data_IF_553617400809
#
_entry.id   IF_553617400809
#
_cell.length_a   1.000
_cell.length_b   1.000
_cell.length_c   1.000
_cell.angle_alpha   90.00
_cell.angle_beta   90.00
_cell.angle_gamma   90.00
#
_symmetry.space_group_name_H-M   'P 1'
#
loop_
_entity.id
_entity.type
_entity.pdbx_description
1 polymer ?
#
# COMPACT_ATOMS: atom_id res chain seq x y z
N UNK A 1 -60.46 37.22 20.02
CA UNK A 1 -60.62 36.70 21.41
C UNK A 1 -58.85 36.56 21.52
N UNK A 2 -58.02 37.02 22.31
CA UNK A 2 -56.87 37.67 22.68
C UNK A 2 -56.39 36.60 23.48
N UNK A 3 -55.37 35.85 23.02
CA UNK A 3 -54.67 34.55 23.94
C UNK A 3 -53.87 35.23 24.61
N UNK A 4 -53.27 36.10 25.39
CA UNK A 4 -52.34 36.28 26.15
C UNK A 4 -51.34 34.93 26.42
N UNK A 5 -49.62 35.29 25.84
CA UNK A 5 -48.84 34.32 26.46
C UNK A 5 -48.17 35.14 27.78
N UNK A 6 -47.62 34.87 28.52
CA UNK A 6 -47.24 34.93 29.61
C UNK A 6 -45.71 34.78 29.64
N UNK A 7 -44.73 35.24 29.72
CA UNK A 7 -43.22 34.54 29.87
C UNK A 7 -42.98 33.77 31.07
N UNK A 8 -42.04 32.92 30.94
CA UNK A 8 -41.51 31.98 31.96
C UNK A 8 -40.85 32.95 33.29
N UNK A 9 -40.14 32.98 34.06
CA UNK A 9 -39.35 33.19 35.31
C UNK A 9 -37.88 32.99 34.72
N UNK A 10 -37.36 33.73 34.64
CA UNK A 10 -35.80 33.68 35.11
C UNK A 10 -35.55 33.24 36.16
N UNK A 11 -34.76 32.28 35.84
CA UNK A 11 -34.31 31.16 36.68
C UNK A 11 -32.58 32.11 37.11
N UNK A 12 -32.46 32.88 38.22
CA UNK A 12 -31.42 33.74 38.99
C UNK A 12 -30.56 32.56 39.34
N UNK A 13 -29.47 32.18 38.66
CA UNK A 13 -28.30 31.20 38.75
C UNK A 13 -27.26 32.13 39.82
N UNK A 14 -27.73 31.90 41.06
CA UNK A 14 -26.35 32.49 42.03
C UNK A 14 -25.20 31.61 41.33
N UNK A 15 -24.52 32.46 40.93
CA UNK A 15 -23.16 31.57 40.57
C UNK A 15 -21.94 31.47 41.93
N UNK A 16 -22.14 30.18 42.31
CA UNK A 16 -21.37 29.98 43.11
C UNK A 16 -19.48 29.96 42.96
N UNK A 17 -19.76 31.64 43.76
CA UNK A 17 -17.77 31.88 43.32
C UNK A 17 -16.88 30.57 44.38
N UNK A 18 -17.35 30.28 44.98
CA UNK A 18 -16.65 29.31 45.87
C UNK A 18 -16.19 27.85 45.04
N UNK A 19 -17.23 27.36 44.36
CA UNK A 19 -16.69 26.14 43.26
C UNK A 19 -16.20 26.27 42.43
N UNK A 20 -16.30 28.52 41.86
CA UNK A 20 -15.10 28.32 40.48
C UNK A 20 -13.85 28.19 41.25
N UNK A 21 -14.10 29.06 42.34
CA UNK A 21 -12.39 29.24 42.86
C UNK A 21 -11.59 27.66 43.45
N UNK A 22 -12.63 27.11 44.12
CA UNK A 22 -11.79 25.56 44.47
C UNK A 22 -11.77 24.91 43.26
N UNK A 23 -12.30 25.11 41.74
CA UNK A 23 -11.83 24.44 40.31
C UNK A 23 -10.38 25.22 39.87
N UNK A 24 -10.50 26.30 40.32
CA UNK A 24 -9.18 26.96 40.07
C UNK A 24 -7.85 26.62 40.67
N UNK A 25 -8.30 27.02 41.90
CA UNK A 25 -7.12 26.17 42.67
C UNK A 25 -6.63 24.62 42.44
N UNK A 26 -8.02 23.85 42.18
CA UNK A 26 -7.28 22.57 42.16
C UNK A 26 -6.41 22.75 40.33
N UNK A 27 -6.93 23.69 39.84
CA UNK A 27 -6.14 23.73 38.31
C UNK A 27 -4.64 23.66 38.56
N UNK A 28 -5.06 24.82 39.25
CA UNK A 28 -3.22 25.80 39.96
C UNK A 28 -2.17 24.20 40.60
N UNK A 29 -2.75 23.94 41.18
CA UNK A 29 -1.98 22.81 42.18
C UNK A 29 -1.86 21.04 41.45
N UNK A 30 -2.93 21.20 40.48
CA UNK A 30 -2.39 19.99 39.31
C UNK A 30 -1.11 20.42 38.63
N UNK A 31 -1.43 21.86 37.93
CA UNK A 31 -0.15 22.41 37.11
C UNK A 31 1.22 22.58 37.79
N UNK A 32 0.92 23.03 38.99
CA UNK A 32 2.16 23.03 39.91
C UNK A 32 2.93 21.82 40.64
N UNK A 33 2.00 20.73 40.73
CA UNK A 33 2.35 19.01 40.80
C UNK A 33 3.38 18.85 39.82
N UNK A 34 2.66 18.81 38.09
CA UNK A 34 2.87 18.45 37.18
C UNK A 34 4.64 18.81 36.87
N UNK A 35 4.66 20.55 37.23
CA UNK A 35 5.41 21.29 37.30
C UNK A 35 6.75 20.77 37.96
N UNK A 36 6.81 20.17 39.44
CA UNK A 36 7.52 19.73 40.68
C UNK A 36 8.05 18.48 40.26
N UNK A 37 6.90 17.48 39.65
CA UNK A 37 7.69 16.38 39.22
C UNK A 37 7.53 15.82 38.48
N UNK A 38 7.72 16.95 36.90
CA UNK A 38 8.49 16.37 35.86
C UNK A 38 9.71 17.37 35.80
N UNK A 39 10.36 17.07 36.74
CA UNK A 39 12.13 17.44 36.95
C UNK A 39 12.77 16.08 37.40
N UNK A 40 12.59 14.94 36.23
CA UNK A 40 13.22 14.11 36.56
C UNK A 40 13.50 13.47 34.69
N UNK A 41 14.77 13.31 34.18
CA UNK A 41 14.97 12.99 33.09
C UNK A 41 15.02 13.51 31.33
N UNK A 42 15.13 14.84 31.74
CA UNK A 42 16.32 15.13 30.51
C UNK A 42 17.44 14.41 30.20
N UNK A 43 16.98 13.33 30.02
CA UNK A 43 18.02 12.57 29.17
C UNK A 43 18.34 13.52 28.35
N UNK A 44 20.08 13.83 28.25
CA UNK A 44 20.72 14.34 27.28
C UNK A 44 21.17 12.95 26.46
N UNK A 45 21.51 13.99 25.09
CA UNK A 45 21.13 13.01 23.81
C UNK A 45 22.92 12.37 24.49
N UNK A 46 22.78 10.77 24.94
CA UNK A 46 24.36 10.50 24.61
C UNK A 46 24.83 10.60 23.39
N UNK A 47 26.05 11.42 22.84
CA UNK A 47 26.48 10.97 21.71
C UNK A 47 26.58 10.02 20.99
N UNK A 48 26.15 9.14 20.23
CA UNK A 48 26.15 8.41 19.50
C UNK A 48 27.84 7.44 19.35
N UNK A 49 28.13 6.36 19.96
CA UNK A 49 29.69 6.14 19.37
C UNK A 49 29.57 5.98 17.83
N UNK A 50 30.27 5.84 16.61
CA UNK A 50 30.60 6.08 15.69
C UNK A 50 30.78 4.25 15.45
N UNK A 51 30.96 3.47 16.74
CA UNK A 51 30.53 1.87 16.55
C UNK A 51 29.44 1.77 16.58
N UNK A 52 28.47 2.42 17.23
CA UNK A 52 26.66 2.72 17.17
C UNK A 52 26.43 2.43 15.37
N UNK A 53 26.94 2.94 14.96
CA UNK A 53 26.77 4.15 13.40
C UNK A 53 27.20 2.45 12.54
N UNK A 54 28.34 2.03 12.44
CA UNK A 54 28.91 1.13 11.97
C UNK A 54 27.87 -0.57 12.09
N UNK A 55 27.57 -0.61 13.73
CA UNK A 55 26.49 -1.98 13.61
C UNK A 55 25.62 -1.53 12.55
N UNK A 56 24.70 -0.40 13.21
CA UNK A 56 23.81 -0.28 12.06
C UNK A 56 23.80 -0.61 10.58
N UNK A 57 24.81 -0.22 10.01
CA UNK A 57 25.42 -0.28 8.71
C UNK A 57 25.35 -1.59 8.47
N UNK A 58 26.29 -2.53 9.58
CA UNK A 58 26.60 -3.39 9.26
C UNK A 58 24.99 -4.49 9.00
N UNK A 59 24.18 -4.12 9.95
CA UNK A 59 22.93 -4.91 10.26
C UNK A 59 21.83 -4.62 8.77
N UNK A 60 22.71 -3.56 8.11
CA UNK A 60 21.20 -3.39 6.91
C UNK A 60 22.33 -3.93 5.69
N UNK A 61 23.55 -4.01 5.69
CA UNK A 61 23.98 -5.05 4.67
C UNK A 61 23.62 -6.25 4.88
N UNK A 62 23.55 -7.10 6.36
CA UNK A 62 23.12 -8.15 6.69
C UNK A 62 21.64 -8.76 6.41
N UNK A 63 20.58 -7.31 6.00
CA UNK A 63 19.18 -7.53 5.17
C UNK A 63 19.71 -7.89 4.11
N UNK A 64 20.47 -7.55 3.27
CA UNK A 64 20.22 -8.17 1.51
C UNK A 64 20.82 -9.29 1.28
N UNK A 65 21.98 -9.93 2.39
CA UNK A 65 22.48 -11.19 2.13
C UNK A 65 22.06 -12.38 2.96
N UNK A 66 21.37 -12.11 3.73
CA UNK A 66 19.94 -13.21 4.38
C UNK A 66 19.33 -13.08 3.57
N UNK A 67 18.34 -12.65 2.80
CA UNK A 67 17.62 -12.89 1.68
C UNK A 67 18.15 -13.78 0.71
N UNK A 68 19.09 -13.79 0.05
CA UNK A 68 20.18 -14.83 -0.54
C UNK A 68 20.18 -16.25 -0.95
N UNK A 69 20.37 -16.38 0.77
CA UNK A 69 20.49 -17.57 1.43
C UNK A 69 21.37 -18.96 0.29
N UNK A 70 22.16 -18.29 -0.68
CA UNK A 70 22.90 -19.14 -1.75
C UNK A 70 24.14 -19.55 -0.89
N UNK A 71 24.20 -20.55 -0.51
CA UNK A 71 25.41 -21.16 -0.08
C UNK A 71 26.14 -22.00 -1.09
N UNK A 72 27.37 -20.97 -1.65
CA UNK A 72 28.11 -21.60 -2.89
C UNK A 72 28.11 -23.18 -2.85
N UNK A 73 28.25 -24.22 -2.79
CA UNK A 73 28.54 -25.29 -3.16
C UNK A 73 29.48 -25.80 -4.28
N UNK A 74 30.53 -26.24 -4.09
CA UNK A 74 32.03 -26.38 -5.13
C UNK A 74 31.54 -27.43 -5.92
N UNK A 75 32.15 -27.59 -7.58
CA UNK A 75 32.18 -28.38 -8.38
C UNK A 75 32.05 -29.32 -8.13
N UNK A 76 31.31 -29.81 -9.49
CA UNK A 76 30.97 -31.74 -10.03
C UNK A 76 30.72 -31.84 -11.31
N UNK A 77 31.26 -31.32 -12.22
CA UNK A 77 31.20 -31.94 -13.97
C UNK A 77 31.03 -33.49 -14.77
N UNK A 78 29.40 -33.77 -14.57
CA UNK A 78 29.55 -34.87 -15.29
C UNK A 78 28.45 -34.90 -16.89
N UNK A 79 28.97 -34.82 -17.68
CA UNK A 79 28.21 -34.83 -18.82
C UNK A 79 27.98 -35.79 -19.11
N UNK A 80 26.60 -36.27 -19.18
CA UNK A 80 25.87 -37.19 -19.68
C UNK A 80 24.86 -36.77 -21.05
N UNK A 81 25.75 -37.06 -22.46
CA UNK A 81 24.21 -36.58 -23.20
C UNK A 81 23.44 -37.49 -23.60
N UNK A 82 22.01 -37.39 -23.58
CA UNK A 82 21.03 -37.87 -23.73
C UNK A 82 20.38 -37.60 -24.89
N UNK A 83 20.43 -37.59 -25.65
CA UNK A 83 20.14 -36.92 -27.17
C UNK A 83 18.08 -37.97 -27.23
N UNK A 84 17.19 -36.83 -26.71
CA UNK A 84 15.78 -36.75 -27.01
C UNK A 84 15.35 -36.25 -28.26
N UNK A 85 15.00 -36.24 -29.55
CA UNK A 85 14.63 -35.93 -30.50
C UNK A 85 13.00 -35.85 -29.98
N UNK A 86 12.26 -34.69 -29.87
CA UNK A 86 11.33 -34.54 -29.53
C UNK A 86 10.77 -33.64 -30.55
N UNK A 87 9.61 -34.23 -31.26
CA UNK A 87 9.06 -34.02 -32.58
C UNK A 87 8.21 -32.67 -32.30
N UNK A 88 8.57 -31.94 -33.16
CA UNK A 88 7.48 -30.21 -33.15
C UNK A 88 6.26 -30.70 -33.82
N UNK A 89 5.53 -31.24 -32.59
CA UNK A 89 3.88 -30.57 -32.94
C UNK A 89 3.93 -29.39 -32.68
N UNK A 90 2.88 -28.83 -33.98
CA UNK A 90 3.14 -27.24 -33.82
C UNK A 90 1.99 -27.17 -33.00
N UNK A 91 2.19 -26.68 -32.40
CA UNK A 91 0.94 -25.99 -30.95
C UNK A 91 -0.03 -24.69 -31.75
N UNK A 92 -1.15 -25.22 -32.46
CA UNK A 92 -1.73 -24.56 -32.63
C UNK A 92 -2.06 -23.42 -31.66
N UNK A 93 -1.44 -21.95 -31.48
CA UNK A 93 -1.72 -21.02 -30.62
C UNK A 93 -3.11 -20.40 -30.67
N UNK A 94 -3.53 -20.86 -29.55
CA UNK A 94 -4.90 -19.83 -29.33
C UNK A 94 -4.83 -18.31 -29.39
N UNK A 95 -5.56 -17.78 -30.59
CA UNK A 95 -5.93 -16.54 -30.69
C UNK A 95 -5.64 -15.38 -29.04
N UNK A 96 -4.65 -14.89 -29.87
CA UNK A 96 -3.75 -13.54 -28.80
C UNK A 96 -5.08 -12.86 -27.76
N UNK A 97 -4.58 -13.65 -26.44
CA UNK A 97 -5.04 -12.67 -25.49
C UNK A 97 -4.20 -12.05 -24.60
N UNK A 98 -4.11 -10.51 -25.42
CA UNK A 98 -3.47 -9.53 -24.88
C UNK A 98 -2.42 -9.44 -23.25
N UNK A 99 -1.61 -9.62 -23.42
CA UNK A 99 -1.06 -9.68 -22.42
C UNK A 99 -0.72 -8.05 -21.77
N UNK A 100 -1.31 -7.39 -21.21
CA UNK A 100 -1.47 -6.29 -19.96
C UNK A 100 -0.22 -5.82 -19.59
N UNK A 101 0.54 -6.70 -19.56
CA UNK A 101 1.46 -6.69 -18.19
C UNK A 101 3.10 -6.42 -19.02
N UNK A 102 3.24 -6.62 -20.01
CA UNK A 102 4.22 -6.66 -21.02
C UNK A 102 4.13 -5.84 -21.94
N UNK A 103 5.16 -4.14 -21.43
CA UNK A 103 5.13 -3.38 -22.74
C UNK A 103 6.37 -2.52 -22.29
N UNK A 104 5.49 -0.95 -22.47
CA UNK A 104 7.15 0.00 -22.69
C UNK A 104 6.12 1.05 -22.15
N UNK A 105 6.51 2.41 -21.56
CA UNK A 105 5.93 3.36 -21.29
C UNK A 105 6.26 4.35 -22.59
N UNK A 106 5.07 5.09 -23.45
CA UNK A 106 5.57 6.11 -24.60
C UNK A 106 4.94 7.51 -24.22
N UNK A 107 5.36 8.08 -25.01
CA UNK A 107 4.99 9.58 -24.69
C UNK A 107 3.37 9.90 -24.96
N UNK A 108 2.97 10.74 -23.76
CA UNK A 108 1.19 11.11 -24.14
C UNK A 108 1.21 12.30 -23.99
N UNK A 109 0.87 12.94 -25.63
CA UNK A 109 1.16 14.69 -25.61
C UNK A 109 -0.37 15.43 -24.55
N UNK A 110 -1.23 14.72 -24.56
CA UNK A 110 -2.24 14.86 -23.56
C UNK A 110 -2.59 14.92 -22.34
N UNK A 111 -1.64 14.22 -21.85
CA UNK A 111 -1.35 14.68 -20.24
C UNK A 111 -2.42 13.99 -19.49
N UNK A 112 -2.38 13.94 -18.24
CA UNK A 112 -3.20 12.81 -17.25
C UNK A 112 -4.72 13.58 -17.21
N UNK A 113 -5.45 12.70 -16.64
CA UNK A 113 -7.19 12.58 -17.15
C UNK A 113 -7.62 13.57 -16.12
N UNK A 114 -7.04 13.76 -14.99
CA UNK A 114 -7.29 14.91 -13.76
C UNK A 114 -6.41 15.81 -13.45
N UNK A 115 -6.20 17.05 -12.65
CA UNK A 115 -5.14 17.60 -12.08
C UNK A 115 -5.75 17.60 -10.63
N UNK A 116 -4.27 18.19 -10.00
CA UNK A 116 -4.35 18.54 -8.70
C UNK A 116 -5.36 19.02 -7.93
N UNK A 117 -5.58 20.35 -9.22
CA UNK A 117 -7.02 21.22 -8.60
C UNK A 117 -8.22 20.46 -8.69
N UNK A 118 -8.71 19.94 -9.90
CA UNK A 118 -9.67 19.12 -10.51
C UNK A 118 -10.28 18.02 -9.33
N UNK A 119 -8.62 17.49 -8.38
CA UNK A 119 -9.28 16.52 -7.44
C UNK A 119 -9.24 17.05 -6.14
N UNK A 120 -10.02 16.72 -5.23
CA UNK A 120 -10.04 16.96 -4.12
C UNK A 120 -9.72 16.16 -3.33
N UNK A 121 -9.56 14.92 -3.41
CA UNK A 121 -9.28 13.68 -3.00
C UNK A 121 -8.04 13.13 -2.78
N UNK A 122 -6.86 14.25 -3.25
CA UNK A 122 -5.01 13.54 -3.38
C UNK A 122 -5.17 14.60 -1.71
N UNK A 123 -4.73 12.89 -1.21
CA UNK A 123 -4.07 13.65 0.23
C UNK A 123 -2.78 14.17 0.07
N UNK A 124 -2.52 14.97 1.26
CA UNK A 124 -1.26 15.92 0.97
C UNK A 124 0.31 15.41 0.49
N UNK A 125 0.43 14.06 1.34
CA UNK A 125 1.66 13.10 1.01
C UNK A 125 1.68 12.87 -0.93
N UNK A 126 0.79 12.77 -1.51
CA UNK A 126 0.84 12.30 -2.97
C UNK A 126 0.27 13.95 -3.83
N UNK A 127 0.16 14.27 -2.89
CA UNK A 127 0.00 15.78 -4.05
C UNK A 127 1.04 17.06 -4.35
N UNK A 128 2.13 16.00 -5.09
CA UNK A 128 3.23 16.76 -5.35
C UNK A 128 3.60 18.02 -5.87
N UNK A 129 2.51 18.47 -6.95
CA UNK A 129 2.49 19.98 -7.62
C UNK A 129 2.11 21.03 -6.65
N UNK A 130 0.99 20.46 -5.84
CA UNK A 130 1.31 21.49 -4.68
C UNK A 130 2.12 21.63 -3.30
N UNK A 131 2.67 20.45 -3.46
CA UNK A 131 4.02 20.54 -2.51
C UNK A 131 5.22 20.96 -2.95
N UNK A 132 5.22 21.50 -4.51
CA UNK A 132 6.20 22.47 -5.09
C UNK A 132 6.86 21.60 -5.83
N UNK A 133 6.29 20.55 -6.60
CA UNK A 133 6.88 19.91 -7.90
C UNK A 133 6.71 20.35 -8.57
N UNK A 134 8.05 21.43 -9.31
CA UNK A 134 7.73 21.84 -10.74
C UNK A 134 7.91 21.07 -12.11
N UNK A 135 8.94 19.98 -11.89
CA UNK A 135 8.93 19.04 -13.06
C UNK A 135 7.67 18.12 -13.23
N UNK A 136 6.45 18.81 -14.51
CA UNK A 136 5.62 17.67 -14.48
C UNK A 136 5.66 16.66 -15.50
N UNK A 137 6.82 16.38 -15.87
CA UNK A 137 7.32 15.57 -17.35
C UNK A 137 6.92 14.17 -16.88
N UNK A 138 6.98 13.54 -16.06
CA UNK A 138 5.77 12.35 -15.38
C UNK A 138 5.09 12.49 -15.92
N UNK A 139 4.10 13.32 -15.98
CA UNK A 139 2.32 12.91 -16.04
C UNK A 139 2.43 13.30 -18.02
N UNK A 140 3.10 12.81 -18.64
CA UNK A 140 3.10 13.28 -20.04
C UNK A 140 3.75 11.73 -20.42
N UNK A 141 3.36 10.60 -19.93
CA UNK A 141 3.97 9.16 -20.19
C UNK A 141 2.50 8.07 -20.33
N UNK A 142 1.62 7.36 -21.16
CA UNK A 142 1.14 6.27 -20.83
C UNK A 142 1.61 5.00 -21.24
N UNK A 143 0.99 3.60 -20.54
CA UNK A 143 1.37 2.61 -21.05
C UNK A 143 1.15 1.67 -22.21
N UNK A 144 1.48 1.35 -22.98
CA UNK A 144 1.49 0.86 -24.02
C UNK A 144 2.29 -0.77 -24.14
N UNK A 145 1.29 -2.05 -23.80
CA UNK A 145 1.73 -3.35 -23.76
C UNK A 145 2.11 -3.49 -25.76
N UNK A 146 3.00 -4.62 -25.55
CA UNK A 146 3.83 -4.89 -26.97
C UNK A 146 2.37 -5.26 -27.81
N UNK A 147 1.52 -5.97 -27.70
CA UNK A 147 0.24 -6.68 -28.33
C UNK A 147 -1.02 -5.87 -28.72
N UNK A 148 -0.95 -4.91 -27.52
CA UNK A 148 -2.59 -4.86 -27.65
C UNK A 148 -2.48 -3.08 -27.40
N UNK A 149 -3.41 -2.36 -27.16
CA UNK A 149 -3.55 -1.16 -26.04
C UNK A 149 -4.32 -1.37 -24.95
N UNK A 150 -3.94 -0.75 -24.22
CA UNK A 150 -4.68 -0.12 -23.02
C UNK A 150 -5.54 1.10 -23.36
N UNK A 151 -7.05 1.18 -23.43
CA UNK A 151 -7.42 2.72 -23.94
C UNK A 151 -7.68 3.16 -22.08
N UNK A 152 -6.96 4.48 -21.94
CA UNK A 152 -7.19 5.58 -20.93
C UNK A 152 -8.23 5.32 -20.00
N UNK A 153 -8.51 5.00 -18.64
CA UNK A 153 -9.85 5.08 -17.60
C UNK A 153 -10.99 5.97 -18.23
N UNK A 154 -11.82 5.22 -18.47
CA UNK A 154 -13.20 5.45 -19.00
C UNK A 154 -13.86 5.82 -17.76
N UNK A 155 -14.38 6.86 -16.71
CA UNK A 155 -14.98 6.76 -15.74
C UNK A 155 -16.31 6.49 -15.85
N UNK A 156 -17.15 7.13 -16.86
CA UNK A 156 -18.29 6.97 -17.13
C UNK A 156 -18.89 5.17 -17.22
N UNK A 157 -17.94 4.87 -18.58
CA UNK A 157 -18.38 3.26 -18.69
C UNK A 157 -17.73 2.42 -17.26
N UNK A 158 -16.79 3.03 -16.67
CA UNK A 158 -16.69 2.19 -15.44
C UNK A 158 -17.53 2.28 -14.17
N UNK A 159 -18.59 3.44 -14.56
CA UNK A 159 -19.67 3.72 -13.18
C UNK A 159 -20.71 2.63 -13.93
N UNK A 160 -20.95 2.73 -15.27
CA UNK A 160 -22.30 2.20 -15.84
C UNK A 160 -21.94 0.38 -15.69
N UNK A 161 -20.82 0.07 -15.75
CA UNK A 161 -20.35 -1.24 -15.25
C UNK A 161 -20.56 -1.87 -13.83
N UNK A 162 -20.16 -0.42 -13.07
CA UNK A 162 -20.06 -0.70 -11.65
C UNK A 162 -21.72 -0.78 -10.97
N UNK A 163 -22.86 -0.05 -12.19
CA UNK A 163 -23.88 0.09 -11.38
C UNK A 163 -24.53 -0.96 -10.48
N UNK A 164 -25.32 -0.81 -9.22
CA UNK A 164 -25.99 -1.32 -7.96
C UNK A 164 -24.78 -2.23 -7.48
N UNK A 165 -23.38 -2.54 -7.94
CA UNK A 165 -21.97 -3.09 -7.52
C UNK A 165 -21.34 -2.48 -5.88
N UNK A 166 -20.62 -3.51 -5.72
CA UNK A 166 -19.47 -2.81 -4.89
C UNK A 166 -18.00 -2.90 -5.07
N UNK A 167 -16.90 -2.06 -4.85
CA UNK A 167 -15.54 -2.28 -4.97
C UNK A 167 -14.47 -2.81 -4.20
N UNK A 168 -14.42 -3.43 -3.47
CA UNK A 168 -13.33 -3.55 -1.97
C UNK A 168 -11.85 -2.73 -3.37
N UNK A 169 -10.87 -2.74 -1.90
CA UNK A 169 -9.80 -2.30 -2.37
C UNK A 169 -8.88 -2.70 -0.48
N UNK A 170 -8.19 -3.96 -0.67
CA UNK A 170 -7.56 -4.20 0.42
C UNK A 170 -6.18 -4.45 0.24
N UNK A 171 -5.71 -3.66 1.50
CA UNK A 171 -4.03 -3.62 1.84
C UNK A 171 -3.22 -2.54 2.53
N UNK A 172 -2.01 -2.30 2.06
CA UNK A 172 -1.73 -1.16 3.20
C UNK A 172 -1.82 0.11 2.16
N UNK A 173 -0.67 1.51 2.24
CA UNK A 173 -0.72 2.64 1.69
C UNK A 173 -0.70 2.49 0.88
N UNK A 174 -0.02 1.84 -0.26
CA UNK A 174 0.25 1.23 -1.85
C UNK A 174 -1.38 1.35 -2.14
N UNK A 175 -2.16 0.58 -1.68
CA UNK A 175 -3.78 0.50 -1.86
C UNK A 175 -4.17 1.37 -1.83
N UNK A 176 -4.31 2.79 -1.03
CA UNK A 176 -4.95 3.55 -0.50
C UNK A 176 -4.32 4.93 -1.41
N UNK A 177 -3.31 4.37 -2.04
CA UNK A 177 -2.46 5.57 -3.19
C UNK A 177 -3.31 5.32 -4.78
N UNK A 178 -3.50 3.70 -4.73
CA UNK A 178 -4.13 3.37 -6.06
C UNK A 178 -5.85 3.93 -5.68
N UNK A 179 -6.66 3.39 -4.77
CA UNK A 179 -7.55 4.16 -4.29
C UNK A 179 -8.06 5.32 -4.47
N UNK A 180 -6.88 6.47 -3.97
CA UNK A 180 -6.98 7.95 -4.47
C UNK A 180 -7.22 8.30 -5.71
N UNK A 181 -6.26 7.72 -6.77
CA UNK A 181 -5.71 7.42 -8.08
C UNK A 181 -7.45 7.71 -8.56
N UNK A 182 -7.71 6.11 -8.61
CA UNK A 182 -9.41 5.59 -9.16
C UNK A 182 -10.39 6.81 -8.27
N UNK A 183 -10.87 7.24 -7.12
CA UNK A 183 -11.56 8.24 -7.04
C UNK A 183 -11.24 9.57 -7.59
N UNK A 184 -9.78 10.43 -7.90
CA UNK A 184 -10.13 10.96 -8.70
C UNK A 184 -10.37 10.87 -10.01
N UNK A 185 -9.94 9.73 -10.88
CA UNK A 185 -10.69 9.65 -12.20
C UNK A 185 -11.90 9.70 -12.63
N UNK A 186 -12.81 8.82 -11.40
CA UNK A 186 -14.59 8.74 -10.72
C UNK A 186 -14.92 10.28 -10.79
N UNK A 187 -14.35 10.96 -9.74
CA UNK A 187 -15.20 12.20 -9.53
C UNK A 187 -15.04 12.98 -10.42
N UNK A 188 -15.02 12.93 -12.01
CA UNK A 188 -14.50 13.80 -13.01
C UNK A 188 -16.11 13.39 -13.92
N UNK A 189 -16.92 12.35 -13.31
CA UNK A 189 -18.24 12.00 -13.71
C UNK A 189 -19.78 12.15 -12.68
N UNK A 190 -19.01 11.99 -11.30
CA UNK A 190 -19.76 12.12 -9.86
C UNK A 190 -18.78 12.37 -8.86
N UNK A 191 -18.83 13.10 -8.20
CA UNK A 191 -18.34 13.28 -6.81
C UNK A 191 -18.92 12.41 -5.70
N UNK A 192 -18.24 11.14 -5.21
CA UNK A 192 -18.92 10.19 -4.87
C UNK A 192 -18.88 10.77 -2.91
N UNK A 193 -19.93 10.44 -2.73
CA UNK A 193 -19.99 10.81 -1.10
C UNK A 193 -19.60 9.83 0.26
N UNK A 194 -18.61 10.55 0.73
CA UNK A 194 -17.76 9.68 2.04
C UNK A 194 -19.05 8.95 2.91
N UNK A 195 -19.42 8.41 3.32
CA UNK A 195 -20.22 7.26 3.97
C UNK A 195 -19.54 6.73 5.37
N UNK A 196 -18.26 6.69 5.33
CA UNK A 196 -17.46 6.12 6.65
C UNK A 196 -16.00 6.11 6.67
N UNK A 197 -15.39 6.41 7.81
CA UNK A 197 -14.07 6.31 7.83
C UNK A 197 -13.73 5.89 9.12
N UNK A 198 -12.57 4.91 9.60
CA UNK A 198 -12.55 4.99 10.61
C UNK A 198 -11.08 5.94 11.15
N UNK A 199 -11.24 5.88 12.97
CA UNK A 199 -10.79 7.13 13.54
C UNK A 199 -9.50 7.57 12.85
N UNK A 200 -8.69 7.11 12.20
CA UNK A 200 -7.25 7.02 11.39
C UNK A 200 -7.42 7.46 10.06
N UNK A 201 -8.36 7.33 9.58
CA UNK A 201 -8.63 7.69 7.98
C UNK A 201 -8.41 6.79 7.23
N UNK A 202 -7.81 5.28 7.80
CA UNK A 202 -7.16 4.20 6.90
C UNK A 202 -8.09 3.51 6.29
N UNK A 203 -8.91 3.08 6.66
CA UNK A 203 -10.16 2.67 6.05
C UNK A 203 -11.54 3.45 5.71
N UNK A 204 -11.69 3.51 4.45
CA UNK A 204 -12.70 4.72 3.83
C UNK A 204 -13.90 3.92 3.23
N UNK A 205 -14.73 4.44 3.20
CA UNK A 205 -15.80 3.88 2.36
C UNK A 205 -16.29 5.15 1.64
N UNK A 206 -16.88 5.31 0.32
CA UNK A 206 -17.25 6.26 -0.75
C UNK A 206 -18.67 5.68 -1.55
N UNK A 207 -19.76 6.74 -1.51
CA UNK A 207 -20.96 6.16 -2.70
C UNK A 207 -20.95 7.12 -3.58
N UNK A 208 -21.49 6.22 -4.88
CA UNK A 208 -21.82 6.83 -6.65
C UNK A 208 -23.28 7.27 -6.17
N UNK A 209 -24.01 8.66 -5.58
CA UNK A 209 -25.62 7.70 -5.16
C UNK A 209 -26.62 7.63 -7.17
N UNK A 210 -25.85 8.12 -8.34
CA UNK A 210 -26.44 7.91 -9.66
C UNK A 210 -26.62 6.66 -10.12
N UNK A 211 -25.05 6.02 -9.35
CA UNK A 211 -24.76 4.57 -9.93
C UNK A 211 -25.14 3.42 -8.93
N UNK A 212 -25.71 3.89 -7.62
CA UNK A 212 -25.86 3.20 -6.57
C UNK A 212 -24.62 2.03 -6.58
N UNK A 213 -23.05 3.07 -6.80
CA UNK A 213 -22.02 1.95 -6.71
C UNK A 213 -21.29 2.56 -5.43
N UNK A 214 -20.40 1.34 -4.64
CA UNK A 214 -19.94 1.50 -3.83
C UNK A 214 -18.62 1.14 -3.78
N UNK A 215 -17.24 2.35 -3.23
CA UNK A 215 -16.09 1.92 -3.08
C UNK A 215 -15.65 2.00 -1.90
N UNK A 216 -14.76 0.46 -1.48
CA UNK A 216 -14.51 0.63 -0.13
C UNK A 216 -13.09 0.55 0.28
N UNK A 217 -12.36 1.38 0.60
CA UNK A 217 -10.57 1.17 1.20
C UNK A 217 -10.92 0.50 2.23
N UNK A 218 -10.06 -1.01 2.95
CA UNK A 218 -9.82 -1.45 3.69
C UNK A 218 -8.39 -1.72 4.06
N UNK A 219 -8.07 -1.46 5.71
CA UNK A 219 -6.78 -1.07 5.55
C UNK A 219 -6.37 -2.21 6.18
N UNK A 220 -5.88 -3.15 5.54
CA UNK A 220 -5.33 -4.42 6.33
C UNK A 220 -3.79 -4.63 5.45
N UNK A 221 -2.61 -3.76 6.39
CA UNK A 221 -1.06 -4.18 5.90
C UNK A 221 -0.61 -5.33 5.39
N UNK A 222 -0.94 -6.38 6.42
CA UNK A 222 -0.36 -8.07 6.55
C UNK A 222 -1.79 -8.70 6.02
N UNK A 223 -2.81 -8.30 5.68
CA UNK A 223 -3.63 -9.23 5.39
C UNK A 223 -4.80 -10.57 6.53
N UNK A 224 -3.95 -10.36 7.71
CA UNK A 224 -4.07 -11.30 8.60
C UNK A 224 -4.12 -10.47 9.68
N UNK A 225 -4.46 -11.18 11.11
CA UNK A 225 -4.90 -10.41 12.17
C UNK A 225 -3.63 -9.93 12.71
N UNK A 226 -3.37 -8.74 12.89
CA UNK A 226 -2.31 -8.11 13.28
C UNK A 226 -1.99 -7.14 14.39
N UNK A 227 -1.22 -7.18 15.53
CA UNK A 227 -0.97 -5.48 16.13
C UNK A 227 0.23 -4.73 15.85
N UNK A 228 -0.34 -3.68 15.33
CA UNK A 228 0.98 -2.64 14.61
C UNK A 228 1.07 -1.76 15.94
N UNK A 229 1.78 -1.38 15.84
CA UNK A 229 2.72 -0.30 16.75
C UNK A 229 3.22 0.72 16.22
N UNK A 230 3.19 1.00 14.82
CA UNK A 230 3.78 2.26 14.13
C UNK A 230 2.68 3.01 13.55
N UNK A 231 3.39 4.37 13.86
CA UNK A 231 2.68 6.14 13.36
C UNK A 231 2.41 5.95 12.08
N UNK A 232 2.02 7.02 11.69
CA UNK A 232 2.03 7.22 10.26
C UNK A 232 3.45 8.28 9.87
N UNK A 233 4.48 7.72 10.55
CA UNK A 233 5.82 8.85 10.32
C UNK A 233 6.77 7.54 9.75
N UNK A 234 6.51 6.48 10.52
CA UNK A 234 7.15 5.45 10.26
C UNK A 234 7.68 4.85 11.71
N UNK A 235 7.47 5.43 12.58
CA UNK A 235 7.85 5.48 14.27
C UNK A 235 7.31 4.49 15.03
N UNK A 236 7.84 3.47 15.07
CA UNK A 236 8.29 2.26 15.87
C UNK A 236 7.48 2.02 17.41
N UNK A 237 6.52 2.26 18.38
CA UNK A 237 6.58 2.33 19.84
C UNK A 237 6.65 0.83 20.06
N UNK A 238 6.64 -0.18 19.06
CA UNK A 238 7.20 -1.91 19.54
C UNK A 238 7.21 -2.48 18.22
N UNK A 239 7.29 -3.58 18.60
CA UNK A 239 7.62 -5.01 17.62
C UNK A 239 6.01 -5.17 17.09
N UNK A 240 5.64 -5.15 15.73
CA UNK A 240 4.66 -5.64 14.97
C UNK A 240 4.52 -6.90 15.45
N UNK A 241 3.21 -7.55 15.84
CA UNK A 241 2.72 -9.32 16.19
C UNK A 241 1.94 -9.38 15.27
N UNK A 242 2.29 -10.65 14.37
CA UNK A 242 1.32 -11.33 13.09
C UNK A 242 0.98 -12.70 13.56
N UNK A 243 -0.12 -12.59 13.84
CA UNK A 243 -0.95 -14.22 13.74
C UNK A 243 -1.04 -14.46 12.32
N UNK A 244 0.07 -15.56 11.86
CA UNK A 244 0.18 -16.08 10.44
C UNK A 244 -1.19 -17.25 10.12
N UNK A 245 -1.82 -17.36 10.97
CA UNK A 245 -3.09 -18.41 10.27
C UNK A 245 -4.45 -17.84 10.93
N UNK A 246 -4.23 -16.91 11.26
CA UNK A 246 -5.74 -15.48 11.25
C UNK A 246 -5.67 -14.51 10.45
N UNK A 247 -6.69 -14.98 9.78
CA UNK A 247 -7.07 -14.10 8.46
C UNK A 247 -7.68 -12.58 9.10
N UNK A 248 -7.66 -10.98 8.40
CA UNK A 248 -8.04 -10.30 9.31
C UNK A 248 -9.15 -10.06 9.23
N UNK A 249 -9.89 -9.64 10.25
CA UNK A 249 -11.51 -9.43 10.10
C UNK A 249 -11.87 -8.31 9.93
N UNK A 250 -11.06 -7.44 9.53
CA UNK A 250 -11.54 -5.64 9.07
C UNK A 250 -12.04 -6.30 7.75
N UNK A 251 -11.53 -7.45 6.96
CA UNK A 251 -12.07 -7.32 5.24
C UNK A 251 -12.89 -8.90 4.91
N UNK A 252 -12.44 -9.62 6.09
CA UNK A 252 -13.17 -10.96 5.95
C UNK A 252 -14.57 -10.92 6.33
N UNK A 253 -14.89 -9.95 7.15
CA UNK A 253 -16.26 -9.88 7.95
C UNK A 253 -16.95 -9.25 6.91
N UNK A 254 -16.74 -8.34 5.90
CA UNK A 254 -17.36 -7.66 4.63
C UNK A 254 -17.33 -8.39 3.11
N UNK A 255 -16.09 -9.28 3.20
CA UNK A 255 -16.25 -10.19 2.03
C UNK A 255 -17.42 -10.59 1.13
N UNK A 256 -18.49 -11.02 1.65
CA UNK A 256 -19.73 -11.08 1.22
C UNK A 256 -20.75 -9.98 0.65
N UNK A 257 -20.01 -8.68 0.91
CA UNK A 257 -20.69 -7.60 0.34
C UNK A 257 -20.37 -7.15 -0.31
N UNK A 258 -19.17 -8.25 -1.44
CA UNK A 258 -18.84 -6.98 -2.49
C UNK A 258 -18.68 -8.10 -3.77
N UNK A 259 -18.77 -7.52 -4.80
CA UNK A 259 -19.12 -7.67 -6.11
C UNK A 259 -17.68 -7.87 -6.90
N UNK A 260 -16.55 -7.31 -6.21
CA UNK A 260 -15.30 -7.08 -7.11
C UNK A 260 -14.60 -6.56 -5.98
N UNK A 261 -13.45 -7.55 -5.54
CA UNK A 261 -11.86 -6.92 -4.53
C UNK A 261 -10.92 -7.04 -5.24
N UNK A 262 -10.17 -6.04 -4.89
CA UNK A 262 -8.54 -5.67 -5.10
C UNK A 262 -7.65 -5.86 -3.94
N UNK A 263 -6.96 -7.13 -3.27
CA UNK A 263 -5.78 -7.66 -2.61
C UNK A 263 -4.62 -7.52 -2.96
N UNK A 264 -3.86 -6.72 -2.13
CA UNK A 264 -2.56 -6.34 -2.13
C UNK A 264 -1.55 -5.93 -0.96
N UNK A 265 -0.35 -6.69 -0.59
CA UNK A 265 0.21 -6.69 0.62
C UNK A 265 1.50 -7.15 -0.05
N UNK A 266 2.68 -6.48 1.47
CA UNK A 266 3.81 -7.34 0.86
C UNK A 266 4.71 -6.54 1.81
N UNK A 267 4.81 -4.84 1.11
CA UNK A 267 5.92 -4.20 2.07
C UNK A 267 5.77 -4.19 3.39
N UNK A 268 5.15 -4.53 4.10
CA UNK A 268 5.22 -4.18 5.62
C UNK A 268 5.74 -5.75 6.27
N UNK A 269 5.85 -6.57 5.13
CA UNK A 269 6.24 -8.15 5.87
C UNK A 269 8.01 -7.27 6.08
N UNK A 270 8.55 -6.44 5.40
CA UNK A 270 9.96 -6.40 5.26
C UNK A 270 10.03 -5.63 6.86
N UNK A 271 9.50 -5.41 7.83
CA UNK A 271 9.84 -4.74 8.86
C UNK A 271 9.74 -5.64 9.80
N UNK A 272 10.18 -5.78 10.92
CA UNK A 272 10.42 -6.18 12.14
C UNK A 272 8.88 -6.75 12.60
N UNK A 273 9.00 -8.38 12.51
CA UNK A 273 7.58 -8.82 13.43
C UNK A 273 7.97 -9.62 14.15
N UNK A 274 6.99 -10.30 15.52
CA UNK A 274 6.73 -11.57 16.33
C UNK A 274 6.19 -12.31 15.79
N UNK A 275 6.14 -13.15 14.94
CA UNK A 275 4.81 -14.23 14.25
C UNK A 275 4.85 -15.24 15.56
N UNK A 276 3.06 -15.38 15.45
CA UNK A 276 2.16 -16.20 16.12
C UNK A 276 1.74 -16.89 15.28
N UNK A 277 1.45 -18.41 15.79
CA UNK A 277 1.17 -19.36 15.28
C UNK A 277 -0.27 -20.09 16.42
N UNK A 278 -1.50 -20.28 16.23
CA UNK A 278 -1.78 -21.08 17.07
C UNK A 278 -2.28 -20.24 18.35
N UNK A 279 -1.75 -18.85 18.43
CA UNK A 279 -1.70 -18.07 19.61
C UNK A 279 -0.44 -18.14 20.31
N UNK A 280 0.56 -19.15 19.54
CA UNK A 280 1.68 -19.48 20.31
C UNK A 280 3.06 -18.78 19.23
N UNK A 281 3.73 -17.91 20.22
CA UNK A 281 5.19 -18.03 19.74
C UNK A 281 5.76 -18.21 19.37
N UNK A 282 5.96 -18.42 17.97
CA UNK A 282 6.84 -19.17 16.86
C UNK A 282 8.14 -18.93 16.10
N UNK A 283 8.29 -17.29 16.22
CA UNK A 283 9.72 -16.83 16.27
C UNK A 283 9.66 -15.26 15.97
N UNK A 284 10.36 -14.94 14.94
CA UNK A 284 10.24 -13.44 14.45
C UNK A 284 11.30 -13.20 13.59
N UNK A 285 10.68 -11.73 12.46
CA UNK A 285 11.83 -11.74 11.43
C UNK A 285 12.47 -10.22 12.25
N UNK A 286 13.74 -10.25 11.74
CA UNK A 286 14.55 -9.13 11.84
C UNK A 286 14.74 -8.69 13.62
N UNK A 287 14.43 -9.47 14.51
CA UNK A 287 14.16 -9.25 15.61
C UNK A 287 15.69 -9.50 16.66
N UNK A 288 17.23 -9.18 16.19
CA UNK A 288 18.36 -9.68 17.06
C UNK A 288 18.50 -9.22 18.56
N UNK A 289 17.26 -8.42 18.84
CA UNK A 289 17.39 -7.75 20.53
C UNK A 289 16.58 -9.09 21.34
N UNK A 290 15.66 -9.90 20.66
CA UNK A 290 14.94 -10.38 20.83
C UNK A 290 15.15 -12.11 21.15
N UNK A 291 15.91 -12.57 21.79
CA UNK A 291 16.56 -14.12 22.06
C UNK A 291 15.46 -15.11 21.40
N UNK A 292 14.77 -15.15 20.17
CA UNK A 292 13.49 -15.67 19.45
C UNK A 292 14.46 -16.36 18.39
N UNK A 293 14.27 -17.53 17.61
CA UNK A 293 13.90 -17.78 16.42
C UNK A 293 13.57 -16.87 15.39
N UNK A 294 14.82 -17.01 14.28
CA UNK A 294 14.62 -16.26 13.33
C UNK A 294 13.90 -16.73 12.21
N UNK A 295 12.73 -16.41 11.47
CA UNK A 295 11.89 -17.17 10.85
C UNK A 295 11.90 -15.91 9.44
N UNK A 296 12.09 -16.50 8.25
CA UNK A 296 12.58 -16.25 7.02
C UNK A 296 10.55 -15.16 6.27
N UNK A 297 11.13 -14.24 6.10
CA UNK A 297 9.71 -13.26 5.29
C UNK A 297 8.45 -14.51 4.00
N UNK A 298 9.75 -15.13 3.62
CA UNK A 298 9.12 -16.39 2.65
C UNK A 298 8.26 -17.29 3.16
N UNK A 299 8.72 -18.06 4.66
CA UNK A 299 7.25 -18.45 5.17
C UNK A 299 6.24 -17.57 5.46
N UNK A 300 6.85 -16.72 6.41
CA UNK A 300 5.62 -15.86 6.77
C UNK A 300 4.37 -15.07 5.47
N UNK A 301 5.14 -15.22 4.41
CA UNK A 301 4.40 -14.68 3.08
C UNK A 301 3.76 -15.64 2.37
N UNK A 302 4.38 -16.56 2.32
CA UNK A 302 3.44 -17.95 1.62
C UNK A 302 2.74 -18.21 2.47
N UNK A 303 3.08 -18.39 4.09
CA UNK A 303 1.96 -18.73 5.00
C UNK A 303 0.20 -17.96 5.19
N UNK A 304 0.98 -16.67 4.64
CA UNK A 304 -0.38 -15.47 4.60
C UNK A 304 -1.26 -15.93 3.27
N UNK A 305 -0.61 -15.80 2.33
CA UNK A 305 -0.91 -15.83 0.69
C UNK A 305 -1.54 -17.42 0.82
N UNK A 306 -1.31 -18.59 1.11
CA UNK A 306 -1.98 -19.35 1.02
C UNK A 306 -3.41 -19.40 1.82
N UNK A 307 -3.07 -18.73 3.08
CA UNK A 307 -4.20 -18.44 3.87
C UNK A 307 -5.37 -17.88 3.09
N UNK A 308 -5.43 -16.76 2.49
CA UNK A 308 -5.56 -16.08 1.65
C UNK A 308 -6.43 -16.46 0.87
N UNK A 309 -5.67 -17.83 -0.07
CA UNK A 309 -5.90 -18.30 -1.36
C UNK A 309 -7.21 -19.55 -1.14
N UNK A 310 -6.65 -19.80 0.33
CA UNK A 310 -7.72 -21.07 0.64
C UNK A 310 -8.93 -20.36 1.30
N UNK A 311 -8.85 -19.32 2.01
CA UNK A 311 -10.53 -18.29 1.93
C UNK A 311 -11.36 -18.22 0.87
N UNK A 312 -10.63 -17.25 -0.52
CA UNK A 312 -11.23 -17.19 -1.52
C UNK A 312 -12.10 -18.30 -2.06
N UNK A 313 -11.08 -19.72 -1.79
CA UNK A 313 -11.97 -20.82 -2.58
C UNK A 313 -12.85 -21.16 -1.81
N UNK A 314 -12.45 -21.76 -0.28
CA UNK A 314 -13.83 -22.09 0.21
C UNK A 314 -14.62 -21.61 0.60
N UNK A 315 -14.59 -19.51 -0.06
CA UNK A 315 -16.01 -18.97 0.33
C UNK A 315 -17.28 -19.13 -0.36
N UNK A 316 -18.36 -18.92 -0.06
CA UNK A 316 -19.71 -19.67 -0.75
C UNK A 316 -20.14 -18.18 -1.83
N UNK A 317 -19.22 -16.70 -1.60
CA UNK A 317 -19.05 -15.90 -2.16
C UNK A 317 -18.47 -15.66 -2.86
N UNK A 318 -18.72 -16.02 -3.98
CA UNK A 318 -17.46 -15.62 -5.41
C UNK A 318 -17.49 -14.62 -6.52
N UNK A 319 -17.11 -13.43 -5.48
CA UNK A 319 -17.14 -11.92 -6.28
C UNK A 319 -15.72 -12.20 -7.40
N UNK A 320 -15.12 -11.14 -7.72
CA UNK A 320 -14.20 -11.37 -8.86
C UNK A 320 -13.21 -11.17 -7.78
N UNK A 321 -11.82 -11.38 -7.55
CA UNK A 321 -10.58 -10.80 -7.15
C UNK A 321 -9.39 -10.80 -8.01
N UNK A 322 -9.09 -9.91 -7.44
CA UNK A 322 -7.97 -9.34 -8.40
C UNK A 322 -6.96 -9.01 -7.60
N UNK A 323 -5.37 -9.83 -7.53
CA UNK A 323 -4.53 -9.67 -6.89
C UNK A 323 -3.74 -9.24 -7.45
N UNK A 324 -2.93 -7.59 -7.10
CA UNK A 324 -2.49 -6.80 -7.27
C UNK A 324 -0.72 -7.07 -6.67
N UNK A 325 -0.09 -7.81 -7.27
CA UNK A 325 1.43 -7.74 -7.42
C UNK A 325 2.15 -6.57 -6.42
N UNK A 326 3.59 -7.13 -6.07
CA UNK A 326 4.32 -6.22 -5.41
C UNK A 326 4.96 -5.04 -6.09
N UNK A 327 4.50 -3.98 -5.91
CA UNK A 327 5.46 -2.31 -5.78
C UNK A 327 6.47 -2.15 -5.38
N UNK A 328 7.61 -2.05 -6.72
CA UNK A 328 8.94 -1.67 -6.01
C UNK A 328 9.06 0.10 -5.78
N UNK A 329 9.81 0.18 -4.98
CA UNK A 329 10.45 1.05 -4.30
C UNK A 329 11.71 1.87 -5.78
N UNK A 330 11.98 2.58 -5.69
CA UNK A 330 13.23 3.11 -6.09
C UNK A 330 14.37 4.27 -5.75
N UNK A 331 14.64 3.58 -4.39
CA UNK A 331 15.74 4.04 -3.60
C UNK A 331 17.02 3.96 -4.13
N UNK A 332 17.53 5.17 -4.11
CA UNK A 332 19.11 5.36 -5.04
C UNK A 332 19.98 5.96 -3.62
N UNK A 333 21.25 5.21 -3.33
CA UNK A 333 22.34 5.54 -2.85
C UNK A 333 21.79 5.40 -1.41
N UNK A 334 21.11 4.60 -1.30
CA UNK A 334 20.58 4.47 0.34
C UNK A 334 19.28 4.03 0.36
N UNK A 335 18.96 3.87 1.93
CA UNK A 335 17.33 2.92 1.65
C UNK A 335 16.21 4.46 2.65
N UNK A 336 15.01 4.22 2.76
CA UNK A 336 14.58 5.29 3.26
C UNK A 336 14.74 5.66 4.69
N UNK A 337 15.51 4.83 5.59
CA UNK A 337 16.16 5.08 6.83
C UNK A 337 17.72 5.62 6.56
N UNK A 338 18.16 5.24 6.03
CA UNK A 338 19.92 5.90 5.49
C UNK A 338 20.19 6.74 4.33
N UNK A 339 19.11 7.60 4.18
CA UNK A 339 19.15 9.06 3.47
C UNK A 339 19.12 8.94 2.16
N UNK A 340 17.92 7.12 1.18
CA UNK A 340 18.01 7.31 0.00
C UNK A 340 17.38 8.36 -0.96
N UNK A 341 17.51 8.10 -1.96
CA UNK A 341 17.32 9.47 -2.94
C UNK A 341 16.37 9.22 -3.74
N UNK A 342 15.11 9.38 -4.65
CA UNK A 342 14.82 9.23 -5.86
C UNK A 342 14.48 10.73 -6.58
N UNK A 343 15.81 10.88 -7.72
CA UNK A 343 15.97 12.33 -8.50
C UNK A 343 15.54 11.92 -9.73
N UNK A 344 15.04 10.98 -10.72
CA UNK A 344 14.81 10.81 -12.05
C UNK A 344 13.89 11.29 -12.31
N UNK A 345 13.69 12.01 -13.68
CA UNK A 345 12.99 12.68 -14.06
C UNK A 345 12.14 11.98 -15.37
N UNK A 346 12.45 10.90 -15.69
CA UNK A 346 11.97 10.17 -17.01
C UNK A 346 12.16 8.85 -16.44
N UNK A 347 10.73 8.29 -16.78
CA UNK A 347 10.42 6.92 -16.99
C UNK A 347 12.07 5.96 -17.27
N UNK A 348 12.26 4.49 -17.16
CA UNK A 348 13.06 3.67 -17.36
C UNK A 348 12.89 3.23 -18.88
N UNK A 349 14.12 3.26 -19.86
CA UNK A 349 14.44 2.46 -21.15
C UNK A 349 13.81 1.24 -21.04
N UNK A 350 13.35 0.31 -21.88
CA UNK A 350 13.25 -1.20 -22.69
C UNK A 350 14.50 -1.58 -22.22
N UNK A 351 14.70 -2.33 -21.24
CA UNK A 351 16.05 -3.13 -20.35
C UNK A 351 16.82 -2.55 -19.38
N UNK A 352 16.28 -1.36 -18.94
CA UNK A 352 16.53 -0.65 -17.98
C UNK A 352 15.63 -0.66 -16.87
N UNK A 353 16.32 -0.47 -15.56
CA UNK A 353 15.63 -1.08 -14.31
C UNK A 353 14.83 -2.45 -14.20
N UNK A 354 15.59 -3.42 -13.65
CA UNK A 354 15.11 -4.74 -13.72
C UNK A 354 14.07 -4.99 -11.99
N UNK A 355 13.91 -3.93 -11.04
CA UNK A 355 13.59 -3.74 -9.86
C UNK A 355 15.20 -4.12 -9.12
N UNK A 356 15.05 -4.40 -7.78
CA UNK A 356 16.03 -4.69 -6.64
C UNK A 356 15.94 -6.15 -6.18
N UNK A 357 16.67 -6.96 -5.87
CA UNK A 357 17.07 -7.86 -5.60
C UNK A 357 15.57 -8.36 -4.74
N UNK A 358 15.27 -7.70 -3.43
CA UNK A 358 14.24 -8.18 -2.89
C UNK A 358 12.48 -7.57 -3.34
N UNK A 359 12.44 -7.29 -4.39
CA UNK A 359 11.50 -6.70 -5.10
C UNK A 359 11.37 -8.15 -5.84
N UNK A 360 12.00 -8.29 -7.03
CA UNK A 360 12.01 -10.03 -7.21
C UNK A 360 11.61 -11.49 -6.69
N UNK A 361 12.10 -10.51 -5.24
CA UNK A 361 12.28 -11.92 -4.28
C UNK A 361 10.74 -11.41 -4.33
N UNK A 362 10.05 -10.78 -3.27
CA UNK A 362 8.71 -10.59 -3.06
C UNK A 362 7.70 -11.30 -4.52
N UNK A 363 8.04 -10.16 -5.11
CA UNK A 363 7.26 -10.80 -6.31
C UNK A 363 7.03 -12.54 -7.14
N UNK A 364 8.25 -13.07 -7.02
CA UNK A 364 8.37 -14.24 -7.42
C UNK A 364 7.49 -15.11 -5.43
N UNK A 365 7.58 -14.67 -4.73
CA UNK A 365 6.51 -15.43 -4.07
C UNK A 365 4.93 -15.08 -3.98
N UNK A 366 4.99 -14.03 -4.56
CA UNK A 366 3.50 -13.58 -4.67
C UNK A 366 3.14 -14.84 -6.04
N UNK A 367 3.56 -14.58 -7.42
CA UNK A 367 2.87 -15.51 -8.47
C UNK A 367 3.27 -17.00 -8.52
N UNK A 368 4.17 -17.40 -7.43
CA UNK A 368 4.05 -18.77 -7.07
C UNK A 368 3.17 -19.23 -6.62
N UNK A 369 2.67 -18.09 -5.46
CA UNK A 369 1.38 -18.82 -4.45
C UNK A 369 -0.03 -18.45 -5.80
N UNK A 370 0.35 -17.37 -6.22
CA UNK A 370 -1.16 -17.43 -7.10
C UNK A 370 -0.86 -18.51 -8.51
N UNK A 371 -0.36 -18.61 -8.94
CA UNK A 371 -0.37 -20.28 -9.92
C UNK A 371 -0.36 -21.07 -9.71
N UNK A 372 0.19 -21.31 -7.64
CA UNK A 372 -0.07 -23.02 -7.30
C UNK A 372 -2.12 -22.63 -6.82
N UNK A 373 -2.57 -21.34 -6.69
CA UNK A 373 -3.95 -21.05 -5.96
C UNK A 373 -4.78 -21.33 -8.02
N UNK A 374 -4.67 -21.15 -9.19
CA UNK A 374 -5.28 -21.28 -9.72
C UNK A 374 -5.07 -22.63 -10.43
N UNK A 375 -4.18 -23.32 -10.25
CA UNK A 375 -3.78 -24.26 -10.53
C UNK A 375 -4.36 -25.66 -9.85
N UNK A 376 -4.75 -25.31 -9.20
CA UNK A 376 -5.37 -26.21 -8.53
C UNK A 376 -6.72 -26.10 -8.37
N UNK A 377 -7.25 -25.77 -9.03
CA UNK A 377 -8.80 -24.94 -9.90
C UNK A 377 -8.87 -26.43 -10.66
N UNK A 378 -9.26 -27.31 -10.62
CA UNK A 378 -9.95 -28.19 -11.75
C UNK A 378 -11.30 -27.17 -12.03
N UNK A 379 -11.85 -26.83 -13.29
CA UNK A 379 -12.99 -26.36 -14.05
C UNK A 379 -14.45 -26.16 -12.95
N UNK A 380 -14.26 -26.43 -11.94
CA UNK A 380 -15.69 -27.26 -11.57
C UNK A 380 -15.94 -26.12 -10.04
N UNK A 381 -15.53 -25.20 -9.54
CA UNK A 381 -15.45 -24.18 -8.40
C UNK A 381 -16.21 -22.81 -8.44
N UNK A 382 -16.02 -22.35 -9.78
CA UNK A 382 -16.40 -20.84 -10.41
C UNK A 382 -15.95 -19.85 -9.28
N UNK A 383 -14.37 -19.77 -9.30
CA UNK A 383 -13.60 -19.05 -8.47
C UNK A 383 -13.02 -17.62 -9.90
N UNK A 384 -13.28 -16.54 -9.31
CA UNK A 384 -13.20 -15.24 -10.33
C UNK A 384 -11.70 -15.00 -10.20
N UNK A 385 -10.48 -15.50 -10.05
CA UNK A 385 -9.70 -15.00 -9.41
C UNK A 385 -8.66 -14.49 -10.75
N UNK A 386 -7.94 -13.11 -10.96
CA UNK A 386 -7.13 -12.62 -11.64
C UNK A 386 -5.91 -12.37 -11.47
N UNK A 387 -4.98 -11.77 -11.80
CA UNK A 387 -3.48 -11.48 -11.71
C UNK A 387 -3.81 -10.08 -11.98
N UNK A 388 -3.40 -9.15 -11.33
CA UNK A 388 -3.40 -7.58 -11.64
C UNK A 388 -1.71 -7.06 -11.17
N UNK A 389 -0.69 -7.95 -12.66
CA UNK A 389 0.72 -7.75 -12.09
C UNK A 389 1.18 -6.19 -12.66
N UNK A 390 0.97 -5.44 -11.87
CA UNK A 390 1.70 -3.76 -11.93
C UNK A 390 2.64 -3.91 -11.89
N UNK A 391 3.75 -4.77 -11.50
CA UNK A 391 5.21 -4.86 -11.43
C UNK A 391 5.75 -4.39 -12.75
N UNK A 392 5.85 -4.51 -13.50
CA UNK A 392 6.76 -3.70 -14.77
C UNK A 392 6.01 -2.80 -14.77
N UNK A 393 5.04 -2.02 -15.07
CA UNK A 393 4.42 -0.81 -15.00
C UNK A 393 4.85 0.01 -13.75
N UNK A 394 5.07 -0.46 -12.94
CA UNK A 394 5.86 0.55 -11.96
C UNK A 394 7.41 0.68 -12.19
N UNK A 395 7.90 -0.60 -11.88
CA UNK A 395 9.60 -0.76 -12.20
C UNK A 395 10.44 0.32 -13.07
N UNK A 396 9.22 0.55 -14.29
CA UNK A 396 9.97 1.61 -15.26
C UNK A 396 9.62 3.15 -15.01
N UNK A 397 9.25 3.15 -13.55
CA UNK A 397 8.82 4.93 -13.47
C UNK A 397 9.65 5.03 -11.84
N UNK A 398 10.54 5.09 -12.13
CA UNK A 398 11.29 5.63 -11.11
C UNK A 398 11.14 7.60 -10.66
N UNK A 399 10.69 8.02 -12.02
CA UNK A 399 10.34 9.35 -12.25
C UNK A 399 9.02 10.27 -11.38
N UNK A 400 8.30 8.84 -10.88
CA UNK A 400 6.82 9.12 -10.34
C UNK A 400 6.76 9.30 -9.45
N UNK A 401 7.19 9.06 -8.49
CA UNK A 401 7.04 9.15 -6.63
C UNK A 401 7.01 10.32 -6.28
N UNK A 402 6.48 10.35 -4.82
CA UNK A 402 6.61 11.81 -4.50
C UNK A 402 8.01 12.50 -4.15
N UNK A 403 9.10 11.35 -4.11
CA UNK A 403 9.98 12.18 -3.68
C UNK A 403 9.99 13.05 -1.90
N UNK A 404 10.83 13.88 -2.43
CA UNK A 404 11.26 15.38 -1.07
C UNK A 404 9.78 15.91 -1.25
N UNK A 405 8.65 15.59 -2.04
CA UNK A 405 7.26 16.34 -2.17
C UNK A 405 5.99 15.59 -1.35
N UNK A 406 6.92 14.33 -0.81
CA UNK A 406 5.46 14.24 0.00
C UNK A 406 5.13 15.39 1.22
N UNK A 407 6.48 16.21 1.20
CA UNK A 407 6.53 17.21 2.40
C UNK A 407 5.73 18.47 1.54
N UNK A 408 5.17 19.33 1.80
CA UNK A 408 5.12 20.91 1.43
C UNK A 408 5.83 21.36 1.40
N UNK A 409 6.30 21.64 0.76
CA UNK A 409 7.34 22.74 0.02
C UNK A 409 9.03 22.58 1.09
N UNK A 410 9.36 21.37 0.33
CA UNK A 410 10.60 20.62 1.06
C UNK A 410 11.23 21.29 1.16
N UNK A 411 12.18 22.64 0.45
CA UNK A 411 13.26 23.22 0.24
C UNK A 411 13.28 24.23 0.88
N UNK A 412 12.07 24.90 0.81
CA UNK A 412 11.62 26.64 2.00
C UNK A 412 12.16 26.61 3.51
N UNK A 413 12.40 25.06 4.15
CA UNK A 413 12.46 25.28 5.42
C UNK A 413 13.68 25.39 6.18
N UNK A 414 15.08 26.00 4.83
CA UNK A 414 16.18 26.18 5.54
C UNK A 414 16.63 25.47 5.05
N UNK A 415 18.33 25.40 4.65
CA UNK A 415 19.77 24.68 4.39
C UNK A 415 19.46 23.78 4.98
N UNK A 416 19.04 23.55 6.36
CA UNK A 416 19.75 22.52 7.75
C UNK A 416 18.81 21.46 7.54
N UNK A 417 17.51 21.72 7.21
CA UNK A 417 16.49 20.55 7.58
C UNK A 417 16.60 19.25 6.53
N UNK A 418 17.13 18.19 7.62
CA UNK A 418 17.14 17.04 6.57
C UNK A 418 15.83 16.74 5.92
N UNK A 419 15.66 16.65 4.49
CA UNK A 419 14.47 16.53 3.70
C UNK A 419 14.54 14.82 3.81
N UNK A 420 13.18 14.34 3.93
CA UNK A 420 12.97 13.07 3.94
C UNK A 420 12.60 12.15 2.66
N UNK A 421 13.28 11.37 1.77
CA UNK A 421 12.31 11.35 0.29
C UNK A 421 11.77 10.11 0.56
N UNK A 422 10.43 9.90 -0.34
CA UNK A 422 9.50 8.74 0.01
C UNK A 422 9.59 8.25 -1.73
N UNK A 423 10.01 7.09 -1.96
CA UNK A 423 10.36 6.53 -3.02
C UNK A 423 9.74 5.54 -3.40
N UNK A 424 8.57 5.17 -2.52
CA UNK A 424 7.51 4.05 -2.43
C UNK A 424 6.22 4.83 -3.39
N UNK A 425 5.87 5.66 -2.79
CA UNK A 425 4.59 6.24 -2.96
C UNK A 425 4.57 7.24 -4.39
N UNK A 426 3.27 6.72 -4.71
CA UNK A 426 3.11 7.67 -6.16
C UNK A 426 2.46 8.84 -5.88
N UNK A 427 3.42 10.21 -6.69
CA UNK A 427 2.50 11.27 -7.28
C UNK A 427 1.06 11.20 -7.77
N UNK A 428 -0.01 12.04 -7.48
CA UNK A 428 -1.48 12.06 -8.25
C UNK A 428 -1.65 13.37 -8.45
N UNK A 429 -1.61 13.28 -9.52
CA UNK A 429 -2.12 12.51 -10.77
C UNK A 429 -0.74 11.55 -10.77
N UNK A 430 -0.79 10.51 -11.53
CA UNK A 430 0.65 9.98 -12.36
C UNK A 430 0.90 8.59 -12.68
N UNK A 431 1.99 7.92 -12.37
CA UNK A 431 1.87 6.60 -12.75
C UNK A 431 0.77 5.53 -12.66
N UNK A 432 0.83 5.70 -11.34
CA UNK A 432 -0.24 4.75 -10.88
C UNK A 432 -1.92 4.76 -11.07
N UNK A 433 -1.97 6.01 -11.80
CA UNK A 433 -3.40 5.65 -12.23
C UNK A 433 -3.61 5.14 -13.91
N UNK A 434 -2.04 4.59 -14.01
CA UNK A 434 -2.42 3.34 -15.03
C UNK A 434 -2.59 2.06 -14.52
N UNK A 435 -2.70 1.90 -13.37
CA UNK A 435 -2.85 0.56 -12.61
C UNK A 435 -4.44 0.30 -12.51
N UNK A 436 -5.52 1.69 -12.86
CA UNK A 436 -7.04 1.44 -13.07
C UNK A 436 -6.90 1.75 -14.09
N UNK A 437 -5.99 2.24 -15.41
CA UNK A 437 -6.90 1.58 -16.40
C UNK A 437 -6.79 -0.26 -17.01
N UNK A 438 -5.38 -0.80 -16.85
CA UNK A 438 -5.22 -1.92 -16.82
C UNK A 438 -6.83 -2.93 -16.01
N UNK A 439 -6.77 -2.78 -14.81
CA UNK A 439 -7.82 -2.89 -13.99
C UNK A 439 -9.30 -2.91 -14.44
N UNK A 440 -9.39 -1.90 -15.13
CA UNK A 440 -10.67 -1.42 -15.83
C UNK A 440 -10.87 -2.35 -16.86
N UNK A 441 -9.66 -2.59 -17.54
CA UNK A 441 -9.83 -3.45 -18.78
C UNK A 441 -10.07 -5.06 -18.09
N UNK A 442 -9.30 -4.97 -17.45
CA UNK A 442 -9.84 -6.79 -16.36
C UNK A 442 -11.17 -6.89 -16.16
N UNK A 443 -11.89 -5.76 -15.62
CA UNK A 443 -13.08 -5.93 -15.55
C UNK A 443 -13.79 -6.15 -16.78
N UNK A 444 -13.46 -5.46 -17.27
CA UNK A 444 -14.78 -5.04 -18.95
C UNK A 444 -14.00 -6.21 -19.85
N UNK A 445 -13.13 -7.13 -19.41
CA UNK A 445 -13.05 -8.45 -20.35
C UNK A 445 -13.62 -9.73 -19.82
N UNK A 446 -14.31 -9.53 -19.31
CA UNK A 446 -15.63 -10.75 -18.51
C UNK A 446 -17.12 -10.64 -18.95
#
# INVERSE_FOLDING_TARGET
MTTDWEPWPALQRKSNHVVVKLLVLAILAGLSFRLLFSRSDVLHPVPVSPADEAEREASAESMAADVLGLEDDDGGSLSTNLGFSVDEEQVVSKPDRCDLFTGQWIPNPSGPTYTNESCRFIEPPQNCMKNGRHDTRYLFWRWKPHDCDVSPFNAKRFLDTMQNKSLALVGDSIVRNQAQSLICLLSKVEEPVEVYHDEQYKSRKWHFPSYSFNLSLIWSPFLIKAAIFENDEGESKSVNRLHLDTLDQKWTSQYKSFDYVVISSGQWFLKTAIYMENNKLVGCHYCPKLNLSEISIEYAYNKVLNSLYRFIKTSEHKPIVMYRTWTPDHFEYGEWFSGGLCNRTEPYKAGEGSGRDVDNFMRTIELNAFTRAVAAEGTRNGIRLKLLDTYQLSVLRPDAHTGPYRTFHPFEHGKNVKVQYDCLHWCLPGAIDTWNDVMMKLIMDE
#
